data_IF_583381648440
#
_entry.id   IF_583381648440
#
_cell.length_a   1.000
_cell.length_b   1.000
_cell.length_c   1.000
_cell.angle_alpha   90.00
_cell.angle_beta   90.00
_cell.angle_gamma   90.00
#
_symmetry.space_group_name_H-M   'P 1'
#
loop_
_entity.id
_entity.type
_entity.pdbx_description
1 polymer ?
#
# COMPACT_ATOMS: atom_id res chain seq x y z
N UNK A 1 -9.38 10.94 -25.06
CA UNK A 1 -9.82 9.53 -25.78
C UNK A 1 -10.93 8.98 -25.09
N UNK A 2 -12.10 8.67 -25.18
CA UNK A 2 -12.82 7.97 -23.75
C UNK A 2 -12.37 6.74 -23.46
N UNK A 3 -12.96 5.81 -22.56
CA UNK A 3 -13.17 4.34 -22.29
C UNK A 3 -13.50 3.52 -23.22
N UNK A 4 -13.83 3.68 -24.06
CA UNK A 4 -14.42 2.89 -25.47
C UNK A 4 -12.71 2.47 -26.67
N UNK A 5 -12.12 3.06 -26.39
CA UNK A 5 -10.60 3.34 -26.54
C UNK A 5 -10.10 1.93 -26.85
N UNK A 6 -9.95 1.04 -27.95
CA UNK A 6 -9.08 0.12 -28.44
C UNK A 6 -7.58 -0.03 -28.55
N UNK A 7 -7.04 -0.26 -27.28
CA UNK A 7 -5.47 -0.54 -27.46
C UNK A 7 -4.74 -1.55 -27.90
N UNK A 8 -3.75 -1.70 -28.56
CA UNK A 8 -3.28 -2.64 -29.14
C UNK A 8 -1.42 -2.37 -28.96
N UNK A 9 -0.87 -3.68 -29.04
CA UNK A 9 0.35 -3.90 -28.47
C UNK A 9 1.45 -4.82 -29.69
N UNK A 10 2.21 -5.22 -29.92
CA UNK A 10 2.86 -6.29 -30.70
C UNK A 10 2.27 -7.85 -30.43
N UNK A 11 1.26 -7.63 -29.48
CA UNK A 11 0.95 -9.44 -29.60
C UNK A 11 -0.48 -9.64 -28.76
N UNK A 12 -0.93 -7.64 -28.13
CA UNK A 12 -1.85 -7.97 -27.36
C UNK A 12 -3.37 -7.13 -28.18
N UNK A 13 -4.08 -6.94 -28.06
CA UNK A 13 -5.35 -6.36 -28.27
C UNK A 13 -6.16 -6.11 -26.56
N UNK A 14 -6.53 -4.91 -26.43
CA UNK A 14 -7.06 -4.61 -24.97
C UNK A 14 -7.94 -3.75 -25.55
N UNK A 15 -9.56 -4.42 -25.72
CA UNK A 15 -10.98 -4.67 -25.83
C UNK A 15 -11.78 -3.41 -24.61
N UNK A 16 -12.28 -2.27 -24.86
CA UNK A 16 -13.25 -2.24 -23.54
C UNK A 16 -13.84 -3.31 -23.06
N UNK A 17 -13.62 -3.97 -21.47
CA UNK A 17 -14.32 -4.88 -20.25
C UNK A 17 -15.86 -4.90 -21.27
N UNK A 18 -16.24 -6.02 -21.60
CA UNK A 18 -17.79 -5.78 -21.48
C UNK A 18 -17.67 -7.21 -20.89
N UNK A 19 -18.91 -7.16 -19.53
CA UNK A 19 -19.59 -8.63 -18.90
C UNK A 19 -20.33 -9.68 -19.64
N UNK A 20 -20.88 -9.02 -20.64
CA UNK A 20 -21.98 -9.85 -21.69
C UNK A 20 -20.81 -10.70 -22.59
N UNK A 21 -20.20 -10.00 -22.94
CA UNK A 21 -18.77 -10.82 -23.85
C UNK A 21 -18.18 -11.61 -23.33
N UNK A 22 -17.35 -11.00 -22.21
CA UNK A 22 -16.13 -11.58 -21.77
C UNK A 22 -15.96 -12.30 -20.75
N UNK A 23 -16.91 -12.48 -19.71
CA UNK A 23 -17.28 -13.36 -18.49
C UNK A 23 -17.23 -14.67 -18.89
N UNK A 24 -17.66 -15.03 -20.11
CA UNK A 24 -17.11 -16.72 -19.99
C UNK A 24 -15.67 -17.06 -20.01
N UNK A 25 -15.13 -16.53 -20.86
CA UNK A 25 -13.34 -16.50 -21.38
C UNK A 25 -12.85 -16.33 -19.35
N UNK A 26 -13.24 -15.08 -19.26
CA UNK A 26 -12.89 -14.51 -17.52
C UNK A 26 -12.85 -15.72 -16.11
N UNK A 27 -14.07 -16.64 -16.27
CA UNK A 27 -14.75 -17.08 -15.58
C UNK A 27 -13.53 -18.11 -15.24
N UNK A 28 -12.65 -18.60 -16.46
CA UNK A 28 -11.73 -19.78 -16.22
C UNK A 28 -10.20 -18.94 -15.16
N UNK A 29 -10.39 -17.16 -14.91
CA UNK A 29 -9.76 -16.82 -13.89
C UNK A 29 -10.36 -16.55 -13.13
N UNK A 30 -11.68 -15.64 -13.05
CA UNK A 30 -11.91 -15.12 -11.53
C UNK A 30 -12.76 -16.74 -10.85
N UNK A 31 -12.91 -17.47 -11.30
CA UNK A 31 -13.15 -19.07 -10.50
C UNK A 31 -11.87 -19.81 -10.02
N UNK A 32 -11.10 -19.29 -10.05
CA UNK A 32 -9.77 -19.81 -9.86
C UNK A 32 -9.36 -19.22 -8.82
N UNK A 33 -9.39 -20.52 -7.73
CA UNK A 33 -8.93 -19.84 -6.12
C UNK A 33 -7.57 -19.79 -6.20
N UNK A 34 -6.61 -19.95 -7.09
CA UNK A 34 -5.02 -19.37 -6.97
C UNK A 34 -4.72 -18.28 -7.66
N UNK A 35 -6.47 -17.75 -7.99
CA UNK A 35 -5.57 -16.05 -8.96
C UNK A 35 -5.57 -14.87 -7.99
N UNK A 36 -5.51 -15.12 -6.87
CA UNK A 36 -5.12 -13.42 -6.39
C UNK A 36 -4.70 -13.86 -4.69
N UNK A 37 -3.70 -15.09 -5.02
CA UNK A 37 -3.13 -15.33 -3.70
C UNK A 37 -2.41 -14.33 -2.37
N UNK A 38 -2.97 -12.98 -2.79
CA UNK A 38 -2.28 -11.57 -2.21
C UNK A 38 -3.50 -10.82 -1.75
N UNK A 39 -4.63 -11.15 -2.24
CA UNK A 39 -6.17 -10.08 -2.29
C UNK A 39 -6.94 -10.55 -1.44
N UNK A 40 -8.16 -10.38 -1.90
CA UNK A 40 -9.70 -10.54 -1.05
C UNK A 40 -10.79 -10.86 -2.36
N UNK A 41 -10.27 -11.42 -3.24
CA UNK A 41 -10.83 -11.88 -3.92
C UNK A 41 -11.46 -13.70 -4.30
N UNK A 42 -12.36 -13.50 -3.68
CA UNK A 42 -13.21 -14.94 -3.50
C UNK A 42 -13.39 -15.34 -5.03
N UNK A 43 -13.14 -17.01 -5.32
CA UNK A 43 -13.24 -17.05 -7.06
C UNK A 43 -14.95 -17.07 -6.53
N UNK A 44 -15.37 -17.30 -7.97
CA UNK A 44 -16.41 -17.10 -8.66
C UNK A 44 -16.84 -18.40 -9.00
N UNK A 45 -18.44 -18.79 -8.68
CA UNK A 45 -18.80 -20.36 -8.55
C UNK A 45 -19.12 -20.53 -10.72
N UNK A 46 -19.79 -19.59 -10.94
CA UNK A 46 -19.61 -20.05 -12.42
C UNK A 46 -19.80 -18.88 -13.59
N UNK A 47 -20.23 -18.81 -14.37
CA UNK A 47 -19.91 -17.76 -15.62
C UNK A 47 -21.31 -16.73 -15.02
N UNK A 48 -22.45 -16.58 -14.50
CA UNK A 48 -23.05 -16.05 -14.38
C UNK A 48 -22.82 -15.16 -13.05
N UNK A 49 -22.30 -15.94 -12.10
CA UNK A 49 -21.16 -14.95 -10.97
C UNK A 49 -20.61 -14.42 -11.26
N UNK A 50 -19.59 -14.69 -12.32
CA UNK A 50 -18.60 -13.85 -12.78
C UNK A 50 -19.41 -12.62 -13.44
N UNK A 51 -20.23 -12.98 -14.41
CA UNK A 51 -20.82 -11.37 -15.27
C UNK A 51 -21.35 -10.60 -14.28
N UNK A 52 -22.07 -10.52 -13.24
CA UNK A 52 -22.09 -9.79 -11.97
C UNK A 52 -21.41 -9.66 -11.47
N UNK A 53 -20.44 -10.28 -11.19
CA UNK A 53 -18.60 -9.59 -10.37
C UNK A 53 -18.32 -8.62 -11.21
N UNK A 54 -18.33 -8.49 -12.49
CA UNK A 54 -17.66 -8.08 -13.71
C UNK A 54 -18.41 -6.77 -13.73
N UNK A 55 -19.56 -6.64 -14.07
CA UNK A 55 -20.84 -5.66 -13.70
C UNK A 55 -20.98 -4.42 -12.85
N UNK A 56 -20.43 -5.46 -11.41
CA UNK A 56 -20.28 -4.69 -9.91
C UNK A 56 -18.87 -4.06 -10.36
N UNK A 57 -18.15 -4.09 -10.76
CA UNK A 57 -16.29 -3.98 -10.53
C UNK A 57 -16.31 -2.83 -11.86
N UNK A 58 -16.77 -3.13 -12.48
CA UNK A 58 -17.04 -1.72 -13.64
C UNK A 58 -18.09 -0.49 -13.46
N UNK A 59 -19.21 -0.59 -12.08
CA UNK A 59 -19.67 0.00 -11.57
C UNK A 59 -19.24 1.44 -11.30
N UNK A 60 -19.61 2.75 -11.90
CA UNK A 60 -18.73 4.37 -11.14
C UNK A 60 -17.28 3.96 -11.42
N UNK A 61 -16.43 3.33 -12.43
CA UNK A 61 -15.56 3.16 -13.16
C UNK A 61 -15.28 3.70 -14.44
N UNK A 62 -16.57 4.34 -14.85
CA UNK A 62 -16.41 5.09 -16.58
C UNK A 62 -16.21 4.03 -17.72
N UNK A 63 -15.93 2.54 -17.33
CA UNK A 63 -15.70 1.45 -18.34
C UNK A 63 -13.98 1.95 -18.63
N UNK A 64 -13.85 2.17 -18.12
CA UNK A 64 -11.96 2.52 -17.89
C UNK A 64 -11.23 0.95 -17.45
N UNK A 65 -11.83 0.19 -17.95
CA UNK A 65 -10.99 -1.17 -17.88
C UNK A 65 -11.50 -2.08 -18.88
N UNK A 66 -10.09 -2.81 -19.11
CA UNK A 66 -10.04 -3.32 -20.79
C UNK A 66 -9.76 -4.67 -20.29
N UNK A 67 -10.63 -5.52 -21.43
CA UNK A 67 -10.37 -7.48 -21.63
C UNK A 67 -9.03 -7.55 -22.09
N UNK A 68 -7.95 -8.18 -21.86
CA UNK A 68 -6.66 -8.67 -22.13
C UNK A 68 -6.35 -9.75 -22.70
N UNK A 69 -6.25 -9.77 -24.79
CA UNK A 69 -6.48 -10.57 -25.37
C UNK A 69 -5.28 -10.94 -26.42
N UNK A 70 -5.12 -12.41 -26.45
CA UNK A 70 -4.03 -12.43 -27.49
C UNK A 70 -4.17 -12.96 -28.16
N UNK A 71 -3.38 -12.07 -29.71
CA UNK A 71 -3.48 -12.22 -31.33
C UNK A 71 -3.17 -13.73 -31.13
N UNK A 72 -4.00 -14.42 -32.68
CA UNK A 72 -5.10 -14.13 -33.23
C UNK A 72 -6.45 -13.92 -32.39
N UNK A 73 -6.22 -14.73 -30.95
CA UNK A 73 -7.66 -15.12 -30.56
C UNK A 73 -8.44 -13.85 -29.55
N UNK A 74 -9.71 -14.41 -29.71
CA UNK A 74 -10.84 -13.73 -29.15
C UNK A 74 -11.44 -13.45 -27.69
N UNK A 75 -10.38 -14.47 -27.04
CA UNK A 75 -10.79 -14.96 -25.83
C UNK A 75 -10.22 -14.08 -24.85
N UNK A 76 -10.68 -13.23 -23.81
CA UNK A 76 -10.50 -12.47 -22.70
C UNK A 76 -9.00 -13.30 -21.85
N UNK A 77 -8.15 -13.27 -21.49
CA UNK A 77 -7.41 -14.22 -20.65
C UNK A 77 -6.71 -13.39 -19.29
N UNK A 78 -7.51 -11.75 -19.02
CA UNK A 78 -7.03 -11.08 -18.37
C UNK A 78 -7.98 -9.73 -18.21
N UNK A 79 -7.75 -8.91 -17.37
CA UNK A 79 -8.57 -7.56 -17.45
C UNK A 79 -7.36 -6.68 -16.42
N UNK A 80 -7.20 -5.08 -17.02
CA UNK A 80 -6.77 -4.25 -16.52
C UNK A 80 -7.11 -2.79 -16.46
N UNK A 81 -7.34 -1.99 -15.41
CA UNK A 81 -8.38 -0.95 -15.40
C UNK A 81 -7.51 0.00 -14.45
N UNK A 82 -8.46 0.57 -13.80
CA UNK A 82 -8.95 1.46 -13.03
C UNK A 82 -10.42 0.98 -11.66
N UNK A 83 -9.73 1.76 -11.00
CA UNK A 83 -11.21 1.25 -9.68
C UNK A 83 -12.12 2.47 -10.15
N UNK A 84 -13.30 2.36 -9.46
CA UNK A 84 -13.87 3.34 -9.37
C UNK A 84 -13.58 5.24 -9.31
N UNK A 85 -14.41 5.98 -9.87
CA UNK A 85 -13.67 7.14 -9.67
C UNK A 85 -14.29 7.56 -8.27
N UNK A 86 -13.22 7.54 -6.93
CA UNK A 86 -13.33 8.76 -5.63
C UNK A 86 -13.41 9.94 -5.71
N UNK A 87 -13.30 10.68 -7.17
CA UNK A 87 -13.63 12.04 -7.26
C UNK A 87 -11.89 12.91 -7.23
N UNK A 88 -11.48 11.76 -7.41
CA UNK A 88 -9.45 12.26 -7.45
C UNK A 88 -9.19 11.71 -8.90
N UNK A 89 -8.02 12.84 -9.24
CA UNK A 89 -7.74 13.09 -10.48
C UNK A 89 -5.99 11.83 -9.86
N UNK A 90 -6.11 11.28 -9.03
CA UNK A 90 -5.12 10.27 -9.19
C UNK A 90 -6.04 8.99 -9.23
N UNK A 91 -6.06 7.84 -9.62
CA UNK A 91 -6.46 7.00 -10.14
C UNK A 91 -5.72 5.26 -9.93
N UNK A 92 -6.03 4.40 -8.88
CA UNK A 92 -6.08 3.29 -8.84
C UNK A 92 -6.06 2.24 -9.71
N UNK A 93 -4.48 1.72 -10.23
CA UNK A 93 -4.80 0.86 -10.76
C UNK A 93 -4.85 -0.30 -10.16
N UNK A 94 -6.05 -1.96 -11.29
CA UNK A 94 -6.00 -3.25 -11.17
C UNK A 94 -5.59 -3.91 -12.45
N UNK A 95 -4.84 -5.40 -12.05
CA UNK A 95 -4.75 -6.06 -12.99
C UNK A 95 -4.64 -7.69 -12.25
N UNK A 96 -5.55 -8.30 -13.69
CA UNK A 96 -5.99 -9.67 -12.57
C UNK A 96 -5.54 -10.69 -14.68
N UNK A 97 -4.55 -11.61 -14.63
CA UNK A 97 -4.66 -12.06 -15.71
C UNK A 97 -4.68 -14.21 -15.38
N UNK A 98 -5.27 -14.87 -16.26
CA UNK A 98 -5.56 -16.09 -15.98
C UNK A 98 -3.92 -16.67 -15.77
N UNK A 99 -4.23 -18.05 -14.53
CA UNK A 99 -2.83 -17.82 -14.15
C UNK A 99 -1.82 -19.29 -15.10
N UNK A 100 -3.19 -19.70 -15.95
CA UNK A 100 -1.92 -20.68 -16.98
C UNK A 100 -1.06 -19.74 -18.15
N UNK A 101 -1.39 -18.01 -17.94
CA UNK A 101 -0.68 -17.36 -18.53
C UNK A 101 -0.20 -16.54 -18.28
N UNK A 102 0.78 -16.87 -16.82
CA UNK A 102 1.47 -15.96 -16.01
C UNK A 102 3.21 -16.16 -16.39
N UNK A 103 3.93 -15.56 -16.43
CA UNK A 103 5.12 -16.06 -16.45
C UNK A 103 5.57 -15.37 -17.97
N UNK A 104 4.41 -15.02 -19.21
CA UNK A 104 4.88 -14.62 -20.20
C UNK A 104 5.26 -13.24 -20.48
N UNK A 105 5.01 -12.40 -19.45
CA UNK A 105 5.01 -11.19 -20.69
C UNK A 105 3.81 -10.54 -20.39
N UNK A 106 2.64 -11.04 -20.80
CA UNK A 106 1.06 -10.42 -21.32
C UNK A 106 0.92 -9.14 -20.42
N UNK A 107 0.78 -9.51 -19.22
CA UNK A 107 0.12 -8.26 -18.10
C UNK A 107 1.67 -6.97 -18.23
N UNK A 108 3.10 -7.26 -18.73
CA UNK A 108 3.86 -5.81 -18.52
C UNK A 108 4.15 -5.76 -20.24
N UNK A 109 3.19 -6.28 -21.24
CA UNK A 109 3.14 -5.96 -22.17
C UNK A 109 1.73 -4.89 -22.62
N UNK A 110 0.73 -5.14 -21.95
CA UNK A 110 -0.15 -4.61 -21.84
C UNK A 110 -0.50 -3.15 -20.96
N UNK A 111 0.44 -3.34 -19.69
CA UNK A 111 0.12 -2.08 -18.29
C UNK A 111 0.83 -1.02 -19.13
N UNK A 112 1.83 -1.12 -19.57
CA UNK A 112 2.76 0.37 -20.32
C UNK A 112 1.25 0.75 -21.07
N UNK A 113 1.27 0.47 -22.05
CA UNK A 113 -0.24 0.97 -23.09
C UNK A 113 -0.81 1.79 -22.80
N UNK A 114 -1.91 1.07 -22.04
CA UNK A 114 -3.11 1.57 -20.88
C UNK A 114 -2.37 3.04 -19.61
N UNK A 115 -1.43 2.54 -18.84
CA UNK A 115 -0.92 3.81 -18.23
C UNK A 115 -1.07 5.25 -19.18
N UNK A 116 -0.26 4.75 -20.09
CA UNK A 116 0.45 5.84 -20.91
C UNK A 116 -1.19 6.59 -21.24
N UNK A 117 -2.27 5.93 -21.87
CA UNK A 117 -3.76 6.44 -22.02
C UNK A 117 -4.03 6.84 -21.08
N UNK A 118 -3.73 6.44 -20.10
CA UNK A 118 -5.05 6.62 -18.84
C UNK A 118 -4.06 8.68 -18.04
N UNK A 119 -2.39 8.46 -18.36
CA UNK A 119 -2.29 9.62 -18.02
C UNK A 119 -2.10 10.93 -18.94
N UNK A 120 -2.63 10.53 -20.54
CA UNK A 120 -2.86 11.27 -21.54
C UNK A 120 -4.56 12.12 -21.13
N UNK A 121 -4.93 11.54 -20.53
CA UNK A 121 -6.97 12.06 -20.09
C UNK A 121 -6.73 13.00 -19.48
N UNK A 122 -7.23 14.04 -20.02
CA UNK A 122 -7.74 15.43 -18.71
C UNK A 122 -8.46 15.25 -17.85
N UNK A 123 -7.66 15.47 -16.56
CA UNK A 123 -8.12 15.44 -15.02
C UNK A 123 -7.55 13.91 -14.44
N UNK A 124 -6.59 13.70 -14.89
CA UNK A 124 -5.35 11.76 -14.73
C UNK A 124 -4.56 12.78 -14.50
N UNK A 125 -4.06 13.35 -13.18
CA UNK A 125 -2.69 13.75 -12.68
C UNK A 125 -1.64 12.30 -12.19
N UNK A 126 -2.33 11.29 -12.13
CA UNK A 126 -1.54 10.62 -11.89
C UNK A 126 -2.00 9.07 -11.72
N UNK A 127 -1.17 7.89 -11.79
CA UNK A 127 -1.99 6.77 -11.63
C UNK A 127 -0.87 6.22 -10.31
N UNK A 128 -1.63 4.82 -9.42
CA UNK A 128 -0.98 3.95 -8.32
C UNK A 128 -1.29 2.60 -8.24
N UNK A 129 -0.32 1.77 -7.77
CA UNK A 129 -0.70 0.06 -7.83
C UNK A 129 -0.47 -0.01 -6.44
N UNK A 130 -1.65 -0.41 -5.61
CA UNK A 130 -1.46 -1.07 -4.09
C UNK A 130 -1.25 -2.55 -4.35
N UNK A 131 0.56 -2.93 -4.37
CA UNK A 131 0.44 -4.39 -4.05
C UNK A 131 1.43 -4.86 -3.19
N UNK A 132 0.86 -6.11 -2.94
CA UNK A 132 1.23 -6.53 -1.34
C UNK A 132 2.77 -6.85 -1.71
N UNK A 133 3.63 -6.73 -0.31
CA UNK A 133 5.06 -6.80 -1.15
C UNK A 133 5.98 -8.26 -1.34
N UNK A 134 5.34 -9.25 -1.03
CA UNK A 134 5.57 -10.56 -1.45
C UNK A 134 5.04 -11.21 -3.27
N UNK A 135 3.95 -9.96 -3.54
CA UNK A 135 3.85 -9.74 -5.10
C UNK A 135 4.60 -9.69 -5.93
N UNK A 136 6.28 -9.94 -6.09
CA UNK A 136 7.15 -9.97 -7.06
C UNK A 136 6.40 -9.41 -8.33
N UNK A 137 5.88 -10.57 -8.79
CA UNK A 137 5.31 -10.80 -10.63
C UNK A 137 4.38 -9.34 -10.53
N UNK A 138 3.53 -8.83 -10.38
CA UNK A 138 2.85 -7.70 -9.81
C UNK A 138 3.42 -6.73 -9.64
N UNK A 139 4.84 -6.68 -8.94
CA UNK A 139 5.69 -5.29 -8.68
C UNK A 139 6.22 -5.35 -10.13
N UNK A 140 6.84 -6.53 -10.72
CA UNK A 140 7.71 -6.68 -12.22
C UNK A 140 6.48 -5.98 -12.99
N UNK A 141 5.41 -5.91 -13.31
CA UNK A 141 4.53 -5.10 -13.82
C UNK A 141 4.53 -3.55 -13.76
N UNK A 142 3.83 -3.68 -12.69
CA UNK A 142 4.13 -2.12 -12.22
C UNK A 142 5.29 -1.01 -13.13
N UNK A 143 6.17 -1.67 -12.38
CA UNK A 143 7.53 -1.35 -12.95
C UNK A 143 8.15 -1.54 -14.22
N UNK A 144 7.69 -2.21 -15.34
CA UNK A 144 7.36 -2.51 -16.65
C UNK A 144 6.64 -1.06 -17.16
N UNK A 145 5.48 -0.61 -16.61
CA UNK A 145 4.74 0.35 -16.74
C UNK A 145 5.47 1.81 -16.33
N UNK A 146 6.24 1.92 -15.91
CA UNK A 146 7.12 3.05 -15.41
C UNK A 146 6.65 4.18 -13.94
N UNK A 147 5.71 2.50 -13.07
CA UNK A 147 5.85 3.00 -11.71
C UNK A 147 7.22 2.71 -10.97
N UNK A 148 6.97 3.41 -10.14
CA UNK A 148 8.23 3.37 -8.60
C UNK A 148 7.16 3.82 -7.49
N UNK A 149 8.00 3.04 -6.66
CA UNK A 149 7.87 2.93 -5.26
C UNK A 149 7.46 3.98 -4.51
N UNK A 150 6.62 4.50 -4.29
CA UNK A 150 6.36 5.78 -3.68
C UNK A 150 6.27 5.59 -2.03
N UNK A 151 5.94 4.93 -1.05
CA UNK A 151 5.52 4.43 -0.06
C UNK A 151 5.05 3.06 -0.11
N UNK A 152 4.93 2.86 1.20
CA UNK A 152 4.12 1.61 2.09
C UNK A 152 3.30 1.51 3.33
N UNK A 153 2.37 0.70 3.23
CA UNK A 153 1.34 1.12 4.18
C UNK A 153 0.74 -0.68 4.79
N UNK A 154 0.28 -0.76 6.22
CA UNK A 154 -0.20 -1.55 6.46
C UNK A 154 -1.42 -1.92 5.78
N UNK A 155 -1.45 -3.26 5.23
CA UNK A 155 -2.86 -3.62 5.30
C UNK A 155 -3.47 -5.28 5.96
N UNK A 156 -4.23 -4.90 6.56
CA UNK A 156 -5.30 -5.89 7.51
C UNK A 156 -6.10 -7.17 6.59
N UNK A 157 -5.75 -8.31 6.58
CA UNK A 157 -5.82 -9.44 6.02
C UNK A 157 -6.87 -9.92 7.02
N UNK A 158 -7.79 -10.77 6.82
CA UNK A 158 -8.26 -11.90 7.43
C UNK A 158 -7.75 -12.45 8.63
N UNK A 159 -6.60 -13.43 8.41
CA UNK A 159 -5.58 -14.09 8.94
C UNK A 159 -4.53 -13.26 9.64
N UNK A 160 -4.32 -12.40 8.95
CA UNK A 160 -2.77 -11.34 9.14
C UNK A 160 -3.08 -9.99 8.73
N UNK A 161 -1.53 -9.59 9.33
CA UNK A 161 -1.25 -8.73 8.51
C UNK A 161 0.07 -8.10 7.56
N UNK A 162 -0.31 -7.60 6.40
CA UNK A 162 0.56 -7.43 5.77
C UNK A 162 1.09 -6.30 4.89
N UNK A 163 2.31 -5.67 4.44
CA UNK A 163 2.43 -4.89 3.93
C UNK A 163 2.13 -4.70 2.31
N UNK A 164 1.38 -3.56 2.08
CA UNK A 164 1.63 -3.09 0.61
C UNK A 164 2.62 -1.78 0.22
N UNK A 165 3.27 -2.32 -0.78
CA UNK A 165 4.20 -1.00 -1.71
C UNK A 165 2.82 -0.58 -2.51
N UNK A 166 3.07 1.01 -2.51
CA UNK A 166 2.78 1.88 -3.21
C UNK A 166 3.54 2.73 -4.29
N UNK A 167 2.91 1.89 -5.44
CA UNK A 167 3.46 2.24 -6.79
C UNK A 167 2.73 3.23 -7.60
N UNK A 168 3.42 4.31 -7.88
CA UNK A 168 3.15 5.26 -8.83
C UNK A 168 3.55 5.96 -9.72
N UNK A 169 2.90 6.41 -10.90
CA UNK A 169 3.69 7.47 -11.89
C UNK A 169 2.34 8.32 -12.03
N UNK A 170 2.96 9.91 -12.25
CA UNK A 170 2.12 10.87 -12.47
C UNK A 170 2.36 11.04 -14.01
N UNK A 171 1.54 12.31 -14.07
CA UNK A 171 0.89 12.82 -15.65
C UNK A 171 2.20 13.70 -15.97
N UNK A 172 2.22 14.28 -14.97
CA UNK A 172 4.07 15.13 -15.10
C UNK A 172 4.76 15.37 -13.52
N UNK A 173 6.03 13.99 -14.40
CA UNK A 173 7.05 13.54 -13.18
C UNK A 173 7.95 14.47 -12.53
N UNK A 174 7.69 15.08 -11.13
CA UNK A 174 8.69 15.64 -10.50
C UNK A 174 9.50 15.50 -9.90
N UNK A 175 10.69 16.04 -9.47
CA UNK A 175 11.25 15.44 -8.10
C UNK A 175 10.49 16.29 -6.66
N UNK A 176 10.05 15.95 -5.86
CA UNK A 176 10.20 16.57 -4.46
C UNK A 176 10.62 17.32 -4.14
N UNK A 177 10.08 18.66 -3.57
CA UNK A 177 10.54 20.14 -3.10
C UNK A 177 11.47 19.31 -1.05
N UNK A 178 10.26 18.41 -1.22
CA UNK A 178 10.12 17.83 0.39
C UNK A 178 10.50 16.59 0.42
N UNK A 179 12.17 16.17 1.05
CA UNK A 179 12.32 14.57 1.44
C UNK A 179 12.18 14.19 2.44
N UNK A 180 12.11 14.56 3.45
CA UNK A 180 11.96 14.08 4.99
C UNK A 180 11.36 15.09 5.89
N UNK A 181 11.10 14.67 6.85
CA UNK A 181 10.56 15.79 7.96
C UNK A 181 11.18 14.54 8.75
N UNK A 182 11.62 15.33 9.98
CA UNK A 182 12.44 15.21 11.17
C UNK A 182 12.15 15.12 12.50
N UNK A 183 10.98 15.50 13.39
CA UNK A 183 10.62 16.18 14.81
C UNK A 183 11.49 15.82 15.54
N UNK A 184 12.06 17.04 16.21
CA UNK A 184 13.07 16.94 16.92
C UNK A 184 11.60 16.60 18.47
N UNK A 185 12.25 15.56 19.28
CA UNK A 185 11.99 15.04 20.41
C UNK A 185 12.65 15.91 21.82
N UNK A 186 12.38 17.09 22.71
CA UNK A 186 12.90 17.22 23.31
C UNK A 186 13.38 16.36 24.51
N UNK A 187 14.23 16.02 25.41
CA UNK A 187 14.43 15.30 25.80
C UNK A 187 15.65 15.16 27.28
N UNK A 188 15.79 14.85 28.52
CA UNK A 188 16.36 15.27 29.78
C UNK A 188 17.58 14.58 29.48
N UNK A 189 17.43 13.57 28.38
CA UNK A 189 18.69 12.31 28.65
C UNK A 189 18.28 11.82 27.64
N UNK A 190 19.61 11.23 26.42
CA UNK A 190 19.09 11.18 25.11
C UNK A 190 20.08 9.51 25.15
N UNK A 191 20.39 9.33 26.29
CA UNK A 191 20.63 7.69 26.70
C UNK A 191 19.53 6.77 26.50
N UNK A 192 18.18 6.67 26.67
CA UNK A 192 16.96 6.57 26.08
C UNK A 192 16.80 6.10 24.70
N UNK A 193 17.28 6.22 23.99
CA UNK A 193 17.22 6.14 22.39
C UNK A 193 17.68 4.92 22.03
N UNK A 194 18.83 3.90 22.17
CA UNK A 194 18.76 2.61 22.77
C UNK A 194 17.28 1.74 22.36
N UNK A 195 16.64 2.24 23.88
CA UNK A 195 15.80 1.50 24.42
C UNK A 195 14.75 1.27 23.58
N UNK A 196 14.62 3.00 23.00
CA UNK A 196 13.52 3.23 22.52
C UNK A 196 13.61 2.50 20.75
N UNK A 197 14.62 2.91 20.27
CA UNK A 197 15.06 2.00 19.11
C UNK A 197 14.76 0.48 19.02
N UNK A 198 15.44 -0.29 19.98
CA UNK A 198 15.00 -1.68 20.22
C UNK A 198 13.14 -2.17 20.49
N UNK A 199 12.55 -1.09 21.17
CA UNK A 199 11.17 -1.27 21.07
C UNK A 199 10.30 -0.93 19.81
N UNK A 200 10.76 -0.07 19.56
CA UNK A 200 9.98 0.79 17.95
C UNK A 200 10.40 0.00 16.67
N UNK A 201 11.31 -1.01 17.05
CA UNK A 201 12.36 -1.35 15.74
C UNK A 201 12.78 -0.22 15.08
N UNK A 202 13.69 0.66 15.20
CA UNK A 202 14.34 1.89 14.97
C UNK A 202 15.50 1.82 14.99
N UNK A 203 16.53 2.32 14.22
CA UNK A 203 17.84 2.26 14.20
C UNK A 203 18.47 3.84 14.23
N UNK A 204 19.74 3.70 15.42
CA UNK A 204 20.34 4.83 15.70
C UNK A 204 21.20 5.13 13.95
N UNK A 205 20.80 5.90 13.49
CA UNK A 205 22.08 6.49 12.54
C UNK A 205 23.31 7.11 13.06
N UNK A 206 22.86 7.94 13.93
CA UNK A 206 23.98 8.90 14.46
C UNK A 206 23.76 9.52 15.65
N UNK A 207 24.77 10.26 16.52
CA UNK A 207 25.11 10.34 17.96
C UNK A 207 25.77 11.39 17.63
N UNK A 208 25.07 12.61 18.32
CA UNK A 208 26.23 14.26 18.07
C UNK A 208 25.88 14.67 19.52
N UNK A 209 26.73 15.86 19.87
CA UNK A 209 28.53 15.38 20.22
C UNK A 209 28.79 14.66 20.82
N UNK A 210 30.19 13.96 21.15
CA UNK A 210 30.56 12.64 21.87
C UNK A 210 30.95 13.53 23.58
N UNK A 211 30.37 13.55 24.34
CA UNK A 211 29.02 12.72 24.53
C UNK A 211 27.83 13.30 24.23
N UNK A 212 27.00 12.24 23.75
CA UNK A 212 26.03 12.92 22.75
C UNK A 212 24.88 13.75 23.97
N UNK A 213 24.77 14.70 23.02
CA UNK A 213 23.23 15.92 23.49
C UNK A 213 21.90 15.30 22.52
N UNK A 214 22.14 14.28 21.23
CA UNK A 214 21.68 14.31 20.07
C UNK A 214 21.71 13.04 19.41
N UNK A 215 20.46 12.38 19.58
CA UNK A 215 20.97 10.95 18.83
C UNK A 215 19.64 11.13 17.92
N UNK A 216 19.66 10.88 16.49
CA UNK A 216 19.02 10.23 15.40
C UNK A 216 18.27 9.19 15.44
N UNK A 217 16.74 9.03 15.42
CA UNK A 217 16.70 7.48 15.54
C UNK A 217 15.94 7.47 14.06
N UNK A 218 15.86 6.45 13.04
CA UNK A 218 15.46 6.24 11.58
C UNK A 218 14.78 5.18 11.35
N UNK A 219 13.88 4.96 10.22
CA UNK A 219 12.81 3.54 9.87
C UNK A 219 13.76 2.82 10.06
N UNK A 220 14.78 2.80 8.89
CA UNK A 220 15.77 2.02 7.95
C UNK A 220 17.26 2.60 8.45
N UNK A 221 18.12 1.44 8.31
CA UNK A 221 19.66 1.80 8.89
C UNK A 221 20.44 2.28 7.53
N UNK A 222 19.43 2.48 6.44
CA UNK A 222 19.98 3.06 4.70
C UNK A 222 20.02 4.80 4.99
N UNK A 223 20.80 5.34 4.15
CA UNK A 223 21.06 6.87 3.81
C UNK A 223 19.69 7.61 3.03
N UNK A 224 19.57 8.27 3.96
CA UNK A 224 18.24 9.28 3.74
C UNK A 224 16.61 8.61 4.41
N UNK A 225 17.04 7.70 4.83
CA UNK A 225 16.15 7.40 5.64
C UNK A 225 15.03 8.23 6.47
N UNK A 226 14.34 8.43 6.95
CA UNK A 226 13.04 9.47 7.83
C UNK A 226 13.26 8.87 9.30
N UNK A 227 12.96 9.71 10.24
CA UNK A 227 12.60 9.79 11.63
C UNK A 227 12.44 10.38 12.48
N UNK A 228 13.08 10.52 13.91
CA UNK A 228 12.53 11.18 14.78
C UNK A 228 14.39 11.63 15.41
N UNK A 229 14.55 12.85 15.89
CA UNK A 229 15.47 13.36 16.53
C UNK A 229 15.93 13.11 17.79
N UNK A 230 16.34 12.37 19.12
CA UNK A 230 16.03 13.11 20.45
C UNK A 230 16.99 14.11 20.75
N UNK A 231 16.82 14.93 21.62
CA UNK A 231 17.33 16.29 21.42
C UNK A 231 17.79 16.55 23.33
N UNK A 232 18.74 16.39 23.48
CA UNK A 232 18.88 16.33 25.05
C UNK A 232 18.50 18.38 25.34
N UNK A 233 17.82 18.99 26.37
CA UNK A 233 16.84 19.77 26.62
C UNK A 233 17.34 20.35 28.41
N UNK A 234 18.22 21.60 28.53
CA UNK A 234 18.32 21.51 29.82
C UNK A 234 16.81 22.65 30.49
N UNK A 235 16.27 22.48 31.21
CA UNK A 235 15.28 23.55 31.98
C UNK A 235 14.15 22.76 31.79
N UNK A 236 12.69 23.73 31.70
CA UNK A 236 11.50 23.18 31.07
C UNK A 236 11.16 22.51 30.17
N UNK A 237 11.17 21.68 30.06
CA UNK A 237 10.70 20.34 28.85
C UNK A 237 9.42 20.55 28.77
N UNK A 238 9.19 21.54 26.79
CA UNK A 238 7.41 21.43 26.76
C UNK A 238 6.90 19.85 26.64
N UNK A 239 5.61 19.44 26.91
CA UNK A 239 4.79 18.63 26.51
C UNK A 239 5.34 18.39 24.84
N UNK A 240 5.27 17.26 24.31
CA UNK A 240 5.35 17.23 22.67
C UNK A 240 4.30 15.57 22.48
N UNK A 241 4.49 15.59 21.36
CA UNK A 241 3.71 14.01 20.79
C UNK A 241 4.26 13.58 19.96
N UNK A 242 4.60 12.79 19.14
CA UNK A 242 5.23 12.35 17.89
C UNK A 242 4.65 10.87 17.73
N UNK A 243 4.20 10.58 16.58
CA UNK A 243 3.02 9.79 16.44
C UNK A 243 3.77 8.50 15.21
N UNK A 244 4.16 7.67 15.65
CA UNK A 244 4.82 6.30 14.64
C UNK A 244 3.70 5.56 14.13
N UNK A 245 3.51 5.33 12.93
CA UNK A 245 2.95 4.38 12.35
C UNK A 245 3.59 3.09 11.81
N UNK A 246 3.05 2.24 12.52
CA UNK A 246 3.36 0.73 12.44
C UNK A 246 2.89 -0.09 11.16
N UNK A 247 3.82 -0.88 10.39
CA UNK A 247 3.57 -1.75 9.27
C UNK A 247 3.39 -3.13 10.07
N UNK A 248 2.99 -2.99 11.26
CA UNK A 248 2.91 -4.46 12.24
C UNK A 248 1.57 -3.99 13.39
N UNK A 249 1.42 -5.62 13.72
CA UNK A 249 0.14 -5.05 15.20
C UNK A 249 0.76 -3.96 16.13
N UNK A 250 -0.09 -3.13 16.86
CA UNK A 250 0.42 -2.23 17.63
C UNK A 250 0.40 -3.24 19.29
N UNK A 251 -0.08 -4.44 19.01
CA UNK A 251 0.06 -4.92 20.35
C UNK A 251 1.55 -5.49 20.93
N UNK A 252 2.27 -6.07 19.17
CA UNK A 252 3.55 -6.12 19.52
C UNK A 252 4.41 -5.22 20.03
N UNK A 253 4.24 -4.27 19.78
CA UNK A 253 5.37 -2.83 20.36
C UNK A 253 4.80 -2.52 21.56
N UNK A 254 3.80 -2.81 22.12
CA UNK A 254 2.92 -2.52 23.55
C UNK A 254 3.63 -3.94 24.10
N UNK A 255 3.82 -4.76 23.75
CA UNK A 255 4.53 -6.06 24.48
C UNK A 255 5.97 -5.41 24.72
N UNK A 256 6.58 -5.32 23.72
CA UNK A 256 8.14 -4.58 23.74
C UNK A 256 8.20 -3.63 25.18
N UNK A 257 7.31 -2.87 24.84
CA UNK A 257 7.40 -1.71 25.75
C UNK A 257 7.09 -2.24 27.22
N UNK A 258 6.50 -2.85 27.55
CA UNK A 258 5.71 -3.77 28.77
C UNK A 258 7.16 -4.11 29.15
N UNK A 259 7.72 -5.03 28.42
CA UNK A 259 9.18 -5.98 28.62
C UNK A 259 10.04 -5.08 28.97
N UNK A 260 10.60 -4.09 28.37
CA UNK A 260 11.62 -2.91 28.66
C UNK A 260 11.32 -2.07 29.62
N UNK A 261 10.05 -2.20 30.33
CA UNK A 261 9.94 -1.58 31.63
C UNK A 261 9.13 0.27 31.61
N UNK A 262 9.05 0.85 30.06
CA UNK A 262 8.56 1.67 29.56
C UNK A 262 7.38 2.31 30.09
N UNK A 263 7.00 3.14 30.59
CA UNK A 263 5.62 3.54 31.11
C UNK A 263 4.72 3.84 29.52
N UNK A 264 3.61 3.11 29.63
CA UNK A 264 2.11 3.27 28.77
C UNK A 264 1.22 3.98 29.03
N UNK A 265 0.37 4.53 28.18
CA UNK A 265 -1.02 5.59 28.58
C UNK A 265 -1.77 4.16 28.07
N UNK A 266 -2.07 3.17 28.95
CA UNK A 266 -3.07 1.99 28.75
C UNK A 266 -2.68 0.57 27.77
N UNK A 267 -3.03 0.03 27.40
CA UNK A 267 -3.55 -0.99 26.20
C UNK A 267 -4.10 -0.45 25.33
N UNK A 268 -3.10 -1.49 23.88
CA UNK A 268 -3.88 -1.14 22.85
C UNK A 268 -5.17 -0.53 22.40
N UNK A 269 -5.66 0.25 22.14
CA UNK A 269 -7.24 0.50 21.32
C UNK A 269 -7.37 0.58 19.78
N UNK A 270 -8.26 0.53 19.33
CA UNK A 270 -9.03 0.11 18.51
C UNK A 270 -9.72 2.41 18.21
N UNK A 271 -9.83 2.68 17.52
CA UNK A 271 -9.84 3.88 16.76
C UNK A 271 -10.98 3.71 15.53
N UNK A 272 -11.97 4.86 15.65
CA UNK A 272 -12.82 4.60 14.96
C UNK A 272 -12.08 5.21 13.04
N UNK A 273 -10.92 5.30 12.95
CA UNK A 273 -10.41 6.00 11.55
C UNK A 273 -9.44 4.49 11.20
N UNK A 274 -10.08 3.32 11.47
CA UNK A 274 -9.42 1.73 12.02
C UNK A 274 -7.70 1.44 11.78
N UNK A 275 -7.47 2.13 13.37
CA UNK A 275 -6.41 2.41 13.79
C UNK A 275 -6.39 1.81 14.59
N UNK A 276 -5.10 0.74 15.07
CA UNK A 276 -5.09 0.34 16.78
C UNK A 276 -3.74 1.01 17.49
N UNK A 277 -4.03 1.77 18.62
CA UNK A 277 -3.10 3.42 19.28
C UNK A 277 -3.18 2.81 20.74
N UNK A 278 -1.90 2.98 21.25
CA UNK A 278 -1.21 3.22 22.21
C UNK A 278 -0.25 4.50 22.13
N UNK A 279 -0.02 4.83 23.69
CA UNK A 279 1.30 5.50 23.87
C UNK A 279 2.12 5.25 24.72
N UNK A 280 3.76 5.76 24.16
CA UNK A 280 4.59 5.17 25.48
C UNK A 280 4.86 6.50 26.11
N UNK A 281 4.84 6.83 27.35
CA UNK A 281 5.48 8.22 28.05
C UNK A 281 6.48 7.95 28.60
N UNK A 282 7.50 9.37 27.62
CA UNK A 282 8.67 9.32 28.84
C UNK A 282 8.71 10.31 29.80
N UNK A 283 9.48 9.91 30.40
CA UNK A 283 9.89 10.54 31.94
C UNK A 283 9.94 12.24 31.75
N UNK A 284 10.39 13.05 30.47
CA UNK A 284 10.02 14.06 30.65
C UNK A 284 8.68 15.05 29.93
N UNK A 285 7.44 14.14 30.22
CA UNK A 285 6.49 14.29 29.51
C UNK A 285 5.75 14.29 27.86
N UNK A 286 6.82 13.98 27.65
CA UNK A 286 6.99 13.55 25.87
C UNK A 286 6.11 12.05 25.90
N UNK A 287 5.38 12.52 24.86
CA UNK A 287 4.15 10.80 24.16
C UNK A 287 4.40 10.82 23.02
N UNK A 288 5.01 9.62 22.61
CA UNK A 288 5.15 8.36 21.52
C UNK A 288 3.93 7.74 21.19
N UNK A 289 2.84 8.58 20.26
CA UNK A 289 1.75 7.66 20.09
C UNK A 289 2.50 6.57 19.38
N UNK A 290 2.03 5.54 19.08
CA UNK A 290 1.81 4.34 18.69
C UNK A 290 0.51 3.83 17.85
N UNK A 291 0.56 3.67 16.85
CA UNK A 291 -0.64 3.25 15.96
C UNK A 291 -0.13 2.36 14.69
N UNK A 292 -1.15 1.57 14.90
CA UNK A 292 -1.27 0.51 13.40
C UNK A 292 -2.37 0.06 13.21
N UNK A 293 -2.20 -1.01 12.18
CA UNK A 293 -3.34 -1.90 11.56
C UNK A 293 -4.27 -2.39 12.93
N UNK A 294 -5.76 -2.47 12.50
CA UNK A 294 -6.82 -3.28 13.35
C UNK A 294 -5.80 -4.95 13.28
N UNK A 295 -6.19 -5.43 14.70
CA UNK A 295 -6.22 -7.22 14.45
C UNK A 295 -6.93 -7.53 13.38
N UNK A 296 -6.28 -8.68 12.71
CA UNK A 296 -7.19 -9.48 11.93
C UNK A 296 -7.91 -10.17 12.52
N UNK A 297 -9.27 -9.88 12.15
CA UNK A 297 -10.75 -10.32 12.40
C UNK A 297 -11.05 -11.84 12.35
N UNK A 298 -10.65 -12.89 13.02
CA UNK A 298 -10.74 -14.29 13.02
C UNK A 298 -11.97 -14.49 13.09
N UNK A 299 -12.63 -14.49 11.36
CA UNK A 299 -14.06 -14.31 11.19
C UNK A 299 -14.70 -13.65 11.37
N UNK A 300 -15.48 -12.41 11.28
CA UNK A 300 -16.24 -12.09 10.86
C UNK A 300 -16.67 -12.02 9.20
N UNK A 301 -17.79 -12.58 8.92
CA UNK A 301 -18.11 -12.47 7.44
C UNK A 301 -18.13 -11.60 6.63
N UNK A 302 -17.72 -11.85 5.45
CA UNK A 302 -18.10 -11.01 4.26
C UNK A 302 -18.33 -9.80 4.46
N UNK A 303 -18.14 -8.56 4.51
CA UNK A 303 -18.40 -7.34 4.83
C UNK A 303 -18.00 -6.19 3.52
N UNK A 304 -18.14 -6.04 2.30
CA UNK A 304 -18.03 -5.37 1.20
C UNK A 304 -17.58 -3.91 1.39
N UNK A 305 -16.70 -3.38 0.99
CA UNK A 305 -16.36 -2.26 0.83
C UNK A 305 -15.37 -2.05 -0.52
#
# INVERSE_FOLDING_TARGET
>A
MGATTVLTTARLELVPLDPDRDAESLHAMLGDPGMDPYGWSEPTSDVAETRERLRADLAGNGGWTWAVRLRPDEAALGALGIFSDQGRSIRGLSWHLRRSHWGRGIMGEAAPVVVEHLLAQPGITGVEAWIDTRNLRSIGVARRAGLQEASRMARVYADHVAQQVVMVRAADPRDSDVVAVFPDLPVRDVRCADQLAEVLGLHVAFRYPDPPTMVRLTLTPWAGSHGINLIQTEGPIPPASVTIDLGIAPDLVYERALAAGLAVDGPPVDQPWYRRTFAILLPDGQQLRVQGPLRPERNAGSGSA
#
